data_IF_933289634640
#
_entry.id   IF_933289634640
#
_cell.length_a   1.000
_cell.length_b   1.000
_cell.length_c   1.000
_cell.angle_alpha   90.00
_cell.angle_beta   90.00
_cell.angle_gamma   90.00
#
_symmetry.space_group_name_H-M   'P 1'
#
loop_
_entity.id
_entity.type
_entity.pdbx_description
1 polymer ?
#
# COMPACT_ATOMS: atom_id res chain seq x y z
N UNK A 1 -2.10 22.76 -56.97
CA UNK A 1 -0.97 21.36 -57.37
C UNK A 1 -0.50 21.33 -55.96
N UNK A 2 -0.35 20.16 -55.32
CA UNK A 2 0.54 20.03 -54.32
C UNK A 2 2.06 19.74 -54.71
N UNK A 3 2.97 20.34 -54.30
CA UNK A 3 4.27 20.16 -54.34
C UNK A 3 5.03 19.05 -53.69
N UNK A 4 4.80 17.74 -53.94
CA UNK A 4 5.27 17.12 -53.60
C UNK A 4 7.06 16.71 -54.11
N UNK A 5 7.39 17.37 -53.45
CA UNK A 5 9.12 17.35 -53.73
C UNK A 5 9.79 16.11 -52.85
N UNK A 6 10.03 15.24 -53.49
CA UNK A 6 10.83 13.75 -53.80
C UNK A 6 11.27 14.01 -52.38
N UNK A 7 11.75 13.10 -51.73
CA UNK A 7 12.23 12.79 -49.83
C UNK A 7 14.03 12.41 -50.87
N UNK A 8 15.35 13.61 -50.88
CA UNK A 8 16.21 13.17 -51.00
C UNK A 8 17.25 12.05 -49.83
N UNK A 9 16.49 12.11 -48.72
CA UNK A 9 17.07 11.48 -47.69
C UNK A 9 17.52 9.91 -47.95
N UNK A 10 18.78 9.40 -47.43
CA UNK A 10 19.22 7.80 -47.94
C UNK A 10 18.55 7.04 -46.93
N UNK A 11 17.95 5.66 -47.62
CA UNK A 11 17.78 4.85 -46.66
C UNK A 11 18.19 4.97 -44.89
N UNK A 12 19.66 4.84 -44.48
CA UNK A 12 20.00 5.03 -43.52
C UNK A 12 19.76 6.42 -42.67
N UNK A 13 19.64 7.43 -43.49
CA UNK A 13 19.45 9.10 -42.48
C UNK A 13 17.91 8.84 -42.62
N UNK A 14 17.06 8.15 -42.99
CA UNK A 14 15.61 7.98 -42.63
C UNK A 14 15.37 7.09 -41.53
N UNK A 15 16.34 6.23 -41.28
CA UNK A 15 16.39 5.38 -40.04
C UNK A 15 16.72 6.09 -38.67
N UNK A 16 17.99 6.56 -39.40
CA UNK A 16 18.52 7.90 -38.25
C UNK A 16 17.58 8.38 -37.38
N UNK A 17 16.73 8.86 -38.78
CA UNK A 17 15.43 10.41 -37.79
C UNK A 17 14.31 9.17 -37.48
N UNK A 18 14.33 8.17 -37.86
CA UNK A 18 13.57 7.37 -37.00
C UNK A 18 13.05 7.10 -35.69
N UNK A 19 14.90 6.83 -35.63
CA UNK A 19 15.40 6.51 -34.21
C UNK A 19 15.45 7.13 -33.30
N UNK A 20 15.73 9.00 -33.61
CA UNK A 20 15.96 9.33 -32.89
C UNK A 20 14.29 10.02 -32.65
N UNK A 21 12.98 10.20 -33.58
CA UNK A 21 11.90 10.32 -33.58
C UNK A 21 11.63 9.59 -31.99
N UNK A 22 11.24 7.93 -32.54
CA UNK A 22 10.70 7.09 -31.31
C UNK A 22 11.63 7.58 -30.07
N UNK A 23 13.22 7.79 -29.70
CA UNK A 23 13.55 7.73 -28.49
C UNK A 23 13.28 9.48 -28.20
N UNK A 24 11.98 10.75 -28.84
CA UNK A 24 11.86 11.34 -28.24
C UNK A 24 10.39 10.95 -28.15
N UNK A 25 9.68 10.20 -28.99
CA UNK A 25 8.55 9.99 -28.49
C UNK A 25 8.29 8.98 -27.08
N UNK A 26 9.71 7.98 -26.49
CA UNK A 26 9.96 7.78 -25.66
C UNK A 26 10.17 8.07 -24.10
N UNK A 27 10.53 9.67 -24.47
CA UNK A 27 10.95 10.42 -23.86
C UNK A 27 9.41 11.18 -23.05
N UNK A 28 9.05 11.07 -24.32
CA UNK A 28 7.79 12.40 -23.84
C UNK A 28 7.05 11.64 -23.41
N UNK A 29 6.37 9.80 -23.55
CA UNK A 29 5.73 9.11 -23.10
C UNK A 29 6.01 9.17 -21.29
N UNK A 30 7.59 8.68 -21.35
CA UNK A 30 8.33 8.87 -20.05
C UNK A 30 7.42 10.09 -18.93
N UNK A 31 7.40 11.02 -19.85
CA UNK A 31 7.17 12.68 -18.62
C UNK A 31 5.96 12.83 -18.35
N UNK A 32 4.89 12.04 -19.78
CA UNK A 32 3.97 11.87 -19.39
C UNK A 32 3.24 10.81 -18.69
N UNK A 33 3.59 9.89 -17.88
CA UNK A 33 3.47 8.79 -17.25
C UNK A 33 4.00 9.26 -15.92
N UNK A 34 4.84 10.53 -15.72
CA UNK A 34 5.28 10.87 -14.49
C UNK A 34 4.13 11.95 -14.24
N UNK A 35 3.77 12.80 -14.94
CA UNK A 35 2.67 14.02 -14.84
C UNK A 35 1.23 12.91 -14.36
N UNK A 36 0.96 11.87 -15.51
CA UNK A 36 -0.06 11.34 -14.73
C UNK A 36 0.08 10.72 -13.49
N UNK A 37 0.88 10.08 -13.19
CA UNK A 37 0.88 9.84 -11.33
C UNK A 37 0.70 10.93 -10.58
N UNK A 38 1.58 12.32 -10.81
CA UNK A 38 1.45 13.22 -10.36
C UNK A 38 -0.31 13.86 -10.09
N UNK A 39 -0.71 14.08 -11.20
CA UNK A 39 -2.18 13.89 -11.48
C UNK A 39 -3.29 13.13 -10.71
N UNK A 40 -3.01 11.81 -10.34
CA UNK A 40 -3.63 11.08 -9.92
C UNK A 40 -3.38 11.27 -8.38
N UNK A 41 -2.00 11.60 -7.65
CA UNK A 41 -1.76 12.03 -6.38
C UNK A 41 -2.84 12.73 -6.14
N UNK A 42 -2.61 14.34 -7.05
CA UNK A 42 -3.61 15.75 -6.40
C UNK A 42 -4.96 15.22 -6.48
N UNK A 43 -5.52 14.43 -7.50
CA UNK A 43 -6.90 13.61 -7.35
C UNK A 43 -7.42 12.99 -6.23
N UNK A 44 -6.45 12.20 -5.69
CA UNK A 44 -7.01 11.60 -4.39
C UNK A 44 -6.70 12.31 -3.20
N UNK A 45 -5.90 13.40 -2.76
CA UNK A 45 -5.94 14.25 -2.37
C UNK A 45 -7.36 15.03 -1.70
N UNK A 46 -7.37 15.63 -3.47
CA UNK A 46 -8.57 16.62 -3.71
C UNK A 46 -10.00 16.21 -2.55
N UNK A 47 -9.88 14.76 -3.59
CA UNK A 47 -11.23 13.97 -3.30
C UNK A 47 -10.93 13.95 -1.83
N UNK A 48 -10.37 12.96 -0.83
CA UNK A 48 -10.35 13.05 0.67
C UNK A 48 -10.45 14.24 1.32
N UNK A 49 -9.77 15.40 0.60
CA UNK A 49 -9.99 16.88 1.49
C UNK A 49 -11.92 17.22 1.52
N UNK A 50 -12.46 16.94 -0.29
CA UNK A 50 -13.53 16.89 0.19
C UNK A 50 -14.58 16.11 0.75
N UNK A 51 -14.45 14.93 0.71
CA UNK A 51 -14.85 13.77 1.76
C UNK A 51 -14.68 14.59 2.85
N UNK A 52 -13.27 14.92 3.54
CA UNK A 52 -13.67 15.77 4.85
C UNK A 52 -14.31 16.78 5.42
N UNK A 53 -14.34 17.53 4.17
CA UNK A 53 -15.51 19.26 4.67
C UNK A 53 -16.69 18.35 4.62
N UNK A 54 -16.97 17.26 3.71
CA UNK A 54 -18.11 16.80 3.46
C UNK A 54 -18.93 16.40 5.02
N UNK A 55 -17.91 15.34 5.58
CA UNK A 55 -17.87 14.81 6.91
C UNK A 55 -18.11 15.84 7.88
N UNK A 56 -16.88 16.82 7.87
CA UNK A 56 -17.31 18.02 8.91
C UNK A 56 -18.42 18.10 8.74
N UNK A 57 -19.18 19.02 7.89
CA UNK A 57 -20.50 19.63 7.82
C UNK A 57 -21.37 19.03 8.30
N UNK A 58 -21.13 17.47 7.73
CA UNK A 58 -22.72 16.35 8.28
C UNK A 58 -22.56 16.41 10.05
N UNK A 59 -21.40 16.49 10.78
CA UNK A 59 -21.19 15.87 11.99
C UNK A 59 -21.53 17.70 12.93
N UNK A 60 -21.93 18.98 12.00
CA UNK A 60 -21.88 20.19 12.41
C UNK A 60 -20.34 20.72 12.84
N UNK A 61 -19.15 20.10 12.55
CA UNK A 61 -17.93 20.67 13.14
C UNK A 61 -18.11 21.70 12.73
N UNK A 62 -16.89 22.84 12.53
CA UNK A 62 -16.20 24.57 12.01
C UNK A 62 -15.55 23.27 10.70
N UNK A 63 -15.47 24.40 9.91
CA UNK A 63 -14.78 23.59 8.41
C UNK A 63 -13.38 24.48 8.69
N UNK A 64 -12.51 24.41 10.03
CA UNK A 64 -11.23 24.71 10.01
C UNK A 64 -10.01 23.57 9.26
N UNK A 65 -9.13 24.03 8.84
CA UNK A 65 -8.01 23.13 8.04
C UNK A 65 -7.54 22.16 9.02
N UNK A 66 -7.37 22.35 10.75
CA UNK A 66 -7.51 21.44 11.79
C UNK A 66 -8.47 20.56 12.06
N UNK A 67 -9.80 20.68 11.44
CA UNK A 67 -10.73 19.50 11.78
C UNK A 67 -10.60 18.56 10.26
N UNK A 68 -10.30 19.86 9.02
CA UNK A 68 -10.09 19.09 7.71
C UNK A 68 -9.05 18.06 7.90
N UNK A 69 -7.88 18.74 8.46
CA UNK A 69 -6.89 17.65 8.38
C UNK A 69 -6.87 16.52 9.75
N UNK A 70 -7.85 16.23 10.51
CA UNK A 70 -8.03 15.85 11.17
C UNK A 70 -8.89 14.39 10.96
N UNK A 71 -9.95 15.14 10.60
CA UNK A 71 -11.00 13.89 9.43
C UNK A 71 -10.40 13.27 8.09
N UNK A 72 -9.38 13.87 7.28
CA UNK A 72 -8.51 13.00 6.29
C UNK A 72 -7.55 12.20 6.76
N UNK A 73 -7.11 12.09 8.18
CA UNK A 73 -6.17 11.74 8.55
C UNK A 73 -6.79 9.80 9.26
N UNK A 74 -8.73 10.64 9.89
CA UNK A 74 -9.16 9.55 10.10
C UNK A 74 -9.84 8.65 8.52
N UNK A 75 -10.12 9.46 7.31
CA UNK A 75 -10.10 8.73 6.20
C UNK A 75 -9.28 8.00 5.49
N UNK A 76 -8.48 8.21 5.96
CA UNK A 76 -6.49 7.43 5.57
C UNK A 76 -6.89 6.51 6.31
N UNK A 77 -6.90 6.52 7.94
CA UNK A 77 -6.93 4.98 8.26
C UNK A 77 -7.64 4.08 8.38
N UNK A 78 -9.17 4.68 7.67
CA UNK A 78 -10.41 4.00 7.20
C UNK A 78 -9.85 3.29 6.08
N UNK A 79 -9.48 4.03 5.14
CA UNK A 79 -9.30 3.45 3.90
C UNK A 79 -8.04 2.28 3.94
N UNK A 80 -7.13 2.57 4.69
CA UNK A 80 -6.51 1.14 5.06
C UNK A 80 -6.55 0.28 6.03
N UNK A 81 -7.47 0.13 6.53
CA UNK A 81 -8.56 -0.33 7.48
C UNK A 81 -9.33 -1.69 6.30
N UNK A 82 -9.93 -0.72 6.00
CA UNK A 82 -10.94 -2.04 4.49
C UNK A 82 -10.05 -2.47 4.15
N UNK A 83 -8.33 -1.85 3.37
CA UNK A 83 -7.91 -2.69 2.55
C UNK A 83 -7.33 -3.65 3.63
N UNK A 84 -7.06 -3.93 4.39
CA UNK A 84 -6.61 -4.97 5.18
C UNK A 84 -7.58 -6.10 5.60
N UNK A 85 -8.84 -5.45 6.03
CA UNK A 85 -10.07 -6.80 6.40
C UNK A 85 -10.60 -7.25 4.48
N UNK A 86 -10.15 -6.67 3.88
CA UNK A 86 -10.40 -7.00 2.45
C UNK A 86 -9.21 -7.74 2.03
N UNK A 87 -7.88 -8.43 2.31
CA UNK A 87 -6.98 -9.05 2.37
C UNK A 87 -7.02 -10.14 3.35
N UNK A 88 -7.61 -10.19 4.16
CA UNK A 88 -8.33 -11.29 5.26
C UNK A 88 -9.13 -11.72 4.99
N UNK A 89 -10.57 -10.90 4.05
CA UNK A 89 -11.15 -11.79 3.97
C UNK A 89 -10.98 -12.77 2.48
N UNK A 90 -10.17 -12.21 1.68
CA UNK A 90 -9.51 -12.60 0.23
C UNK A 90 -8.66 -14.27 0.78
N UNK A 91 -8.23 -14.29 1.91
CA UNK A 91 -7.08 -15.68 2.61
C UNK A 91 -5.87 -14.87 2.32
N UNK A 92 -5.77 -14.05 1.71
CA UNK A 92 -4.60 -13.36 1.34
C UNK A 92 -3.69 -13.03 2.84
N UNK A 93 -4.36 -13.04 4.26
CA UNK A 93 -3.85 -12.29 5.47
C UNK A 93 -4.55 -13.49 6.53
N UNK A 94 -3.98 -13.97 7.37
CA UNK A 94 -4.29 -14.57 8.61
C UNK A 94 -3.32 -14.26 9.75
N UNK A 95 -4.31 -13.73 10.05
CA UNK A 95 -4.29 -13.27 11.93
C UNK A 95 -3.15 -14.08 12.35
N UNK A 96 -2.23 -13.62 13.37
CA UNK A 96 -1.31 -14.58 13.45
C UNK A 96 -0.48 -14.07 15.48
N UNK A 97 0.02 -14.23 15.93
CA UNK A 97 0.11 -13.84 17.25
C UNK A 97 1.85 -13.41 17.83
N UNK A 98 2.32 -13.60 16.92
CA UNK A 98 3.38 -12.99 16.48
C UNK A 98 4.22 -12.81 15.24
N UNK A 99 5.03 -12.23 15.07
CA UNK A 99 5.88 -11.60 13.38
C UNK A 99 6.88 -12.83 13.68
N UNK A 100 6.43 -13.15 12.29
CA UNK A 100 7.58 -14.19 11.48
C UNK A 100 8.03 -13.40 10.35
N UNK A 101 8.90 -13.73 9.55
CA UNK A 101 9.75 -13.45 8.56
C UNK A 101 9.10 -12.75 7.46
N UNK A 102 7.83 -13.58 7.00
CA UNK A 102 6.95 -12.97 6.12
C UNK A 102 5.39 -12.59 5.98
N UNK A 103 5.85 -12.11 7.66
CA UNK A 103 4.23 -11.35 8.27
C UNK A 103 3.66 -9.96 7.53
N UNK A 104 2.81 -9.69 7.81
CA UNK A 104 2.49 -8.36 7.50
C UNK A 104 1.42 -7.68 8.58
N UNK A 105 2.66 -6.46 8.85
CA UNK A 105 2.15 -5.72 10.30
C UNK A 105 1.55 -4.09 10.09
N UNK A 106 0.81 -4.04 11.40
CA UNK A 106 -0.05 -2.62 11.19
C UNK A 106 0.46 -2.10 12.70
N UNK A 107 1.04 -0.78 12.55
CA UNK A 107 0.97 -0.99 13.67
C UNK A 107 1.20 1.22 13.61
N UNK A 108 1.47 1.63 14.83
CA UNK A 108 1.60 3.20 14.67
C UNK A 108 3.06 3.44 15.23
N UNK A 109 2.99 5.03 14.46
CA UNK A 109 4.20 5.36 14.92
C UNK A 109 3.93 6.24 16.43
N UNK A 110 4.84 6.83 16.84
CA UNK A 110 5.55 7.03 17.93
C UNK A 110 6.63 8.31 18.00
N UNK A 111 6.41 9.23 18.34
CA UNK A 111 7.45 10.40 18.47
C UNK A 111 8.10 9.86 19.80
N UNK A 112 9.59 10.85 20.43
CA UNK A 112 10.16 10.44 21.31
C UNK A 112 8.84 10.69 22.59
N UNK A 113 8.33 11.82 22.61
CA UNK A 113 8.03 12.53 23.70
C UNK A 113 6.06 11.34 23.82
N UNK A 114 6.36 10.13 23.15
CA UNK A 114 4.73 9.41 23.01
C UNK A 114 3.52 9.83 22.50
N UNK A 115 3.90 11.05 21.46
CA UNK A 115 3.03 11.44 20.43
C UNK A 115 2.74 10.51 19.07
N UNK A 116 1.79 10.12 18.78
CA UNK A 116 0.95 9.31 17.74
C UNK A 116 1.42 10.26 16.49
N UNK A 117 2.70 10.32 15.82
CA UNK A 117 2.96 10.88 14.72
C UNK A 117 2.05 10.52 13.64
N UNK A 118 2.09 8.89 13.27
CA UNK A 118 1.10 8.26 12.34
C UNK A 118 0.31 7.05 12.89
N UNK A 119 -0.61 7.48 12.74
CA UNK A 119 -1.61 6.70 13.71
C UNK A 119 -1.94 4.98 12.81
N UNK A 120 -1.34 4.43 11.76
CA UNK A 120 -1.48 3.88 11.18
C UNK A 120 -0.48 3.37 9.95
N UNK A 121 0.29 2.68 9.93
CA UNK A 121 1.33 2.25 9.18
C UNK A 121 1.03 1.07 8.83
N UNK A 122 1.33 0.35 7.79
CA UNK A 122 1.30 -1.42 7.65
C UNK A 122 2.41 -1.39 6.32
N UNK A 123 3.45 -2.64 6.76
CA UNK A 123 4.24 -2.99 6.33
C UNK A 123 4.30 -4.23 5.88
N UNK A 124 5.29 -5.11 4.66
CA UNK A 124 5.44 -6.60 4.89
C UNK A 124 6.68 -6.67 5.54
N UNK A 125 7.41 -7.59 6.45
CA UNK A 125 8.74 -7.38 7.35
C UNK A 125 9.33 -7.63 6.01
N UNK A 126 9.70 -8.47 5.35
CA UNK A 126 10.32 -8.97 4.23
C UNK A 126 10.60 -7.84 3.55
N UNK A 127 9.94 -6.77 3.30
CA UNK A 127 10.35 -5.70 1.96
C UNK A 127 10.92 -4.41 3.54
N UNK A 128 11.33 -4.42 4.90
CA UNK A 128 12.05 -3.90 5.24
C UNK A 128 13.48 -3.58 5.01
N UNK A 129 14.20 -3.04 5.49
CA UNK A 129 15.67 -3.00 5.62
C UNK A 129 16.22 -4.14 6.53
N UNK A 130 17.50 -5.00 6.43
CA UNK A 130 17.78 -5.86 7.61
C UNK A 130 17.65 -5.15 8.80
N UNK A 131 18.68 -3.93 8.54
CA UNK A 131 18.81 -3.18 10.89
C UNK A 131 17.60 -3.43 11.12
N UNK A 132 16.27 -3.11 10.14
CA UNK A 132 15.27 -2.74 10.97
C UNK A 132 14.41 -3.97 10.90
N UNK A 133 14.01 -4.92 10.00
CA UNK A 133 13.77 -6.44 10.00
C UNK A 133 13.86 -7.13 10.83
N UNK A 134 15.49 -7.25 11.27
CA UNK A 134 16.18 -8.06 12.69
C UNK A 134 15.50 -7.57 14.19
N UNK A 135 14.02 -6.54 14.15
CA UNK A 135 13.87 -5.75 15.01
C UNK A 135 12.60 -6.21 15.52
N UNK A 136 11.88 -7.22 14.52
CA UNK A 136 10.50 -7.10 14.57
C UNK A 136 10.43 -9.36 14.80
N UNK A 137 10.86 -9.98 14.59
CA UNK A 137 10.73 -11.32 14.83
C UNK A 137 10.28 -11.56 16.35
N UNK A 138 9.05 -12.12 16.84
CA UNK A 138 8.63 -12.73 18.05
C UNK A 138 7.95 -11.30 18.50
N UNK A 139 7.76 -10.54 17.78
CA UNK A 139 7.37 -8.99 18.64
C UNK A 139 5.83 -9.29 18.44
N UNK A 140 4.79 -8.69 19.28
CA UNK A 140 3.46 -9.49 19.63
C UNK A 140 2.42 -7.76 19.48
N UNK A 141 1.68 -8.03 19.25
CA UNK A 141 0.48 -7.00 19.43
C UNK A 141 0.22 -6.39 20.70
N UNK A 142 0.18 -4.98 20.84
CA UNK A 142 0.97 -4.22 22.22
C UNK A 142 2.39 -4.15 22.40
N UNK A 143 3.14 -4.19 21.55
CA UNK A 143 4.19 -4.01 22.27
C UNK A 143 4.89 -3.34 21.05
N UNK A 144 5.88 -2.12 22.14
CA UNK A 144 6.57 -1.11 21.01
C UNK A 144 8.32 -1.37 20.85
N UNK A 145 8.49 -1.17 19.74
CA UNK A 145 9.94 -1.29 19.21
C UNK A 145 10.72 -0.27 18.85
N UNK A 146 11.92 -0.27 19.74
CA UNK A 146 12.85 1.18 18.71
C UNK A 146 13.23 1.20 17.60
N UNK A 147 12.86 0.94 16.57
CA UNK A 147 13.53 0.78 15.54
C UNK A 147 15.23 2.00 14.57
N UNK A 148 14.85 2.87 15.75
CA UNK A 148 16.35 3.93 16.06
C UNK A 148 16.48 4.23 16.39
N UNK A 149 17.59 4.40 17.45
CA UNK A 149 18.06 5.03 18.67
C UNK A 149 17.46 6.60 18.55
N UNK A 150 16.81 6.78 19.43
CA UNK A 150 16.10 8.67 19.53
C UNK A 150 15.71 9.13 18.16
N UNK A 151 14.87 8.58 17.19
CA UNK A 151 14.36 9.09 16.45
C UNK A 151 12.48 8.78 16.11
N UNK A 152 12.59 7.64 16.44
CA UNK A 152 11.20 6.80 16.19
C UNK A 152 10.77 5.48 16.86
N UNK A 153 9.75 5.34 17.44
CA UNK A 153 9.18 4.63 18.33
C UNK A 153 7.86 3.94 17.56
N UNK A 154 7.63 2.47 17.17
CA UNK A 154 6.60 1.97 16.37
C UNK A 154 5.82 0.56 17.75
N UNK A 155 4.57 0.90 17.63
CA UNK A 155 3.85 0.41 18.60
C UNK A 155 2.87 -0.86 17.69
N UNK A 156 3.15 -2.07 17.36
CA UNK A 156 2.34 -3.06 17.01
C UNK A 156 1.09 -3.15 17.41
N UNK A 157 0.14 -2.81 16.33
CA UNK A 157 -1.33 -3.34 16.79
C UNK A 157 -1.81 -4.34 16.17
N UNK A 158 -1.51 -4.79 15.06
CA UNK A 158 -2.09 -5.96 14.40
C UNK A 158 -0.84 -6.71 13.82
N UNK A 159 -1.11 -8.64 13.77
CA UNK A 159 0.24 -9.26 13.24
C UNK A 159 -0.86 -10.19 12.32
N UNK A 160 -0.50 -10.50 11.02
CA UNK A 160 -0.58 -11.25 9.85
C UNK A 160 0.51 -11.97 9.51
N UNK A 161 0.19 -13.31 9.27
CA UNK A 161 0.62 -13.97 7.98
C UNK A 161 0.45 -13.89 6.88
N UNK A 162 1.24 -14.02 5.85
CA UNK A 162 1.00 -13.47 4.41
C UNK A 162 0.43 -15.15 3.76
N UNK A 163 -0.68 -15.70 3.46
CA UNK A 163 -0.36 -17.27 2.92
C UNK A 163 0.34 -17.07 1.56
N UNK A 164 1.08 -17.89 1.29
CA UNK A 164 1.48 -18.51 0.05
C UNK A 164 0.24 -19.08 -0.77
N UNK A 165 0.46 -19.19 -1.92
CA UNK A 165 -0.52 -20.16 -2.65
C UNK A 165 -0.42 -21.31 -2.31
N UNK A 166 0.84 -21.81 -1.82
CA UNK A 166 0.85 -23.77 -1.52
C UNK A 166 0.04 -24.14 0.23
N UNK A 167 0.05 -23.18 0.68
CA UNK A 167 -0.28 -23.21 2.12
C UNK A 167 -2.47 -22.99 1.84
N UNK A 168 -2.93 -22.45 1.15
CA UNK A 168 -4.03 -22.54 0.56
C UNK A 168 -4.84 -23.95 0.47
N UNK A 169 -4.34 -24.88 0.51
CA UNK A 169 -4.82 -26.24 0.28
C UNK A 169 -4.89 -27.50 1.48
N UNK A 170 -4.69 -27.75 2.63
CA UNK A 170 -4.77 -28.52 3.50
C UNK A 170 -5.95 -28.46 4.16
N UNK A 171 -6.78 -27.70 4.14
CA UNK A 171 -8.32 -27.22 4.76
C UNK A 171 -9.04 -27.56 4.31
N UNK A 172 -9.10 -27.82 3.10
CA UNK A 172 -10.95 -28.20 2.15
C UNK A 172 -10.46 -30.19 2.20
N UNK A 173 -9.44 -30.40 2.86
CA UNK A 173 -9.56 -32.23 2.92
C UNK A 173 -9.56 -32.74 4.88
N UNK A 174 -9.53 -31.91 5.64
CA UNK A 174 -9.97 -32.31 7.11
C UNK A 174 -10.95 -31.78 7.43
N UNK A 175 -12.55 -31.64 6.48
CA UNK A 175 -13.98 -31.73 6.55
C UNK A 175 -14.38 -32.75 5.92
N UNK A 176 -13.76 -33.11 4.95
CA UNK A 176 -14.26 -34.26 4.18
C UNK A 176 -13.95 -35.51 4.78
N UNK A 177 -13.22 -35.82 5.32
CA UNK A 177 -12.37 -37.12 6.33
C UNK A 177 -13.44 -37.57 8.08
N UNK A 178 -13.71 -36.15 8.21
CA UNK A 178 -14.52 -36.15 9.68
C UNK A 178 -16.17 -36.54 9.29
N UNK A 179 -16.49 -36.34 8.34
CA UNK A 179 -18.25 -36.81 7.85
C UNK A 179 -18.31 -38.23 7.45
N UNK A 180 -17.32 -38.52 6.57
CA UNK A 180 -17.73 -40.19 6.42
C UNK A 180 -17.61 -41.09 7.26
N UNK A 181 -16.82 -40.85 8.94
CA UNK A 181 -16.82 -41.61 9.58
C UNK A 181 -17.66 -41.84 10.53
N UNK A 182 -18.65 -41.22 10.74
CA UNK A 182 -19.72 -40.95 11.36
C UNK A 182 -21.50 -41.55 10.65
N UNK A 183 -21.43 -42.25 9.54
CA UNK A 183 -22.71 -42.79 8.72
C UNK A 183 -22.22 -44.43 8.91
N UNK A 184 -21.22 -44.70 9.83
CA UNK A 184 -21.53 -46.43 9.58
C UNK A 184 -21.59 -47.02 10.90
N UNK A 185 -22.35 -46.94 11.80
CA UNK A 185 -22.80 -47.18 12.94
C UNK A 185 -23.92 -47.76 13.81
#
# INVERSE_FOLDING_TARGET
MSNQQADKRTASQRIDDMERGLMALYQTADNMARDLMTVKEAIKLLGNKLDSVVKASSRGEALTDEVIAKIMVENNVEELKEKVTNLVNQGVLVAAEEVGPNSFIVGRELADDGTVQNPRMQFVVSALQPEVRDKFPGAKAGQTLELQEGKWKFEVQEVYNIQTPEQAAPQAQAEQASESTQAES
#
